data_IF_197807579614
#
_entry.id   IF_197807579614
#
_cell.length_a   1.000
_cell.length_b   1.000
_cell.length_c   1.000
_cell.angle_alpha   90.00
_cell.angle_beta   90.00
_cell.angle_gamma   90.00
#
_symmetry.space_group_name_H-M   'P 1'
#
loop_
_entity.id
_entity.type
_entity.pdbx_description
1 polymer ?
#
# COMPACT_ATOMS: atom_id res chain seq x y z
N UNK A 1 -3.09 -26.51 4.67
CA UNK A 1 -3.11 -25.00 3.77
C UNK A 1 -1.81 -24.45 3.23
N UNK A 2 -0.64 -24.64 3.65
CA UNK A 2 0.28 -24.23 3.16
C UNK A 2 0.69 -24.33 1.60
N UNK A 3 0.02 -25.03 0.74
CA UNK A 3 0.23 -25.18 -0.62
C UNK A 3 -0.16 -24.16 -1.06
N UNK A 4 -1.27 -23.53 -1.04
CA UNK A 4 -2.07 -23.05 -1.91
C UNK A 4 -1.60 -21.32 -2.08
N UNK A 5 -1.04 -20.93 -1.37
CA UNK A 5 -0.48 -19.88 -1.01
C UNK A 5 0.69 -19.56 -2.13
N UNK A 6 1.92 -20.88 -2.36
CA UNK A 6 3.00 -20.66 -3.14
C UNK A 6 2.12 -20.85 -4.32
N UNK A 7 1.38 -21.61 -4.95
CA UNK A 7 0.46 -22.04 -6.25
C UNK A 7 -0.07 -20.20 -6.59
N UNK A 8 -0.71 -19.49 -6.00
CA UNK A 8 -1.16 -18.17 -5.92
C UNK A 8 -0.29 -17.25 -6.57
N UNK A 9 0.81 -16.86 -6.36
CA UNK A 9 1.81 -16.46 -6.49
C UNK A 9 2.67 -16.62 -7.53
N UNK A 10 3.02 -17.83 -8.11
CA UNK A 10 2.95 -18.15 -9.28
C UNK A 10 2.26 -18.10 -10.47
N UNK A 11 1.02 -17.62 -10.32
CA UNK A 11 -0.24 -17.61 -11.25
C UNK A 11 0.01 -15.71 -11.39
N UNK A 12 0.05 -15.28 -10.76
CA UNK A 12 0.04 -14.25 -10.81
C UNK A 12 1.32 -13.46 -11.49
N UNK A 13 2.62 -14.17 -11.60
CA UNK A 13 3.87 -13.91 -12.41
C UNK A 13 3.52 -13.88 -13.92
N UNK A 14 2.33 -15.19 -13.74
CA UNK A 14 2.80 -16.00 -15.37
C UNK A 14 1.99 -14.83 -15.90
N UNK A 15 0.92 -14.25 -15.43
CA UNK A 15 -0.54 -13.20 -15.75
C UNK A 15 0.53 -12.66 -16.77
N UNK A 16 1.20 -11.99 -16.11
CA UNK A 16 2.21 -10.41 -16.76
C UNK A 16 2.95 -11.16 -17.89
N UNK A 17 3.00 -12.21 -18.02
CA UNK A 17 4.08 -12.26 -19.65
C UNK A 17 3.26 -12.62 -20.28
N UNK A 18 1.98 -12.90 -20.64
CA UNK A 18 0.89 -12.95 -21.51
C UNK A 18 0.20 -11.79 -21.91
N UNK A 19 0.35 -10.41 -21.64
CA UNK A 19 0.02 -9.39 -22.22
C UNK A 19 0.66 -9.23 -23.65
N UNK A 20 0.92 -9.86 -24.43
CA UNK A 20 1.62 -9.62 -25.84
C UNK A 20 1.12 -8.14 -26.64
N UNK A 21 1.84 -7.69 -26.92
CA UNK A 21 1.46 -7.14 -28.23
C UNK A 21 0.79 -6.14 -28.25
N UNK A 22 0.03 -5.60 -26.87
CA UNK A 22 0.04 -3.84 -26.62
C UNK A 22 0.68 -3.17 -26.54
N UNK A 23 1.75 -2.14 -27.19
CA UNK A 23 2.37 -0.91 -26.66
C UNK A 23 2.20 -0.43 -25.24
N UNK A 24 2.50 -1.26 -23.98
CA UNK A 24 2.40 -0.84 -23.07
C UNK A 24 3.48 -0.71 -22.14
N UNK A 25 3.87 0.75 -21.27
CA UNK A 25 5.14 0.69 -20.56
C UNK A 25 4.59 0.14 -19.58
N UNK A 26 5.24 -0.78 -19.09
CA UNK A 26 5.35 -1.68 -17.33
C UNK A 26 6.36 -0.76 -17.01
N UNK A 27 6.39 -0.35 -15.51
CA UNK A 27 6.98 0.43 -14.38
C UNK A 27 7.11 -0.45 -13.05
N UNK A 28 8.08 -0.48 -12.38
CA UNK A 28 7.83 -1.38 -11.46
C UNK A 28 8.08 0.04 -10.21
N UNK A 29 7.43 0.08 -8.89
CA UNK A 29 7.35 1.08 -8.41
C UNK A 29 7.59 0.22 -7.07
N UNK A 30 8.20 1.16 -6.03
CA UNK A 30 9.12 0.93 -4.69
C UNK A 30 8.92 1.81 -3.78
N UNK A 31 8.34 2.06 -2.61
CA UNK A 31 7.87 3.31 -2.11
C UNK A 31 8.26 2.65 -0.73
N UNK A 32 8.54 3.93 0.38
CA UNK A 32 8.57 3.58 1.97
C UNK A 32 7.93 4.89 2.31
N UNK A 33 7.81 5.24 3.35
CA UNK A 33 6.90 6.09 3.80
C UNK A 33 6.07 5.87 5.53
N UNK A 34 5.63 6.57 6.14
CA UNK A 34 4.95 6.87 7.20
C UNK A 34 3.20 7.10 7.00
N UNK A 35 2.78 5.98 8.07
CA UNK A 35 1.48 6.19 7.83
C UNK A 35 0.57 6.62 9.20
N UNK A 36 -0.61 7.08 9.09
CA UNK A 36 -0.67 7.85 9.81
C UNK A 36 -2.42 7.74 10.40
N UNK A 37 -2.55 6.93 11.17
CA UNK A 37 -4.27 6.55 11.72
C UNK A 37 -5.10 7.56 11.36
N UNK A 38 -6.03 7.83 10.88
CA UNK A 38 -7.30 8.37 11.28
C UNK A 38 -8.54 8.26 11.64
N UNK A 39 -9.63 8.94 12.07
CA UNK A 39 -10.59 8.61 12.46
C UNK A 39 -10.57 7.55 13.48
N UNK A 40 -11.57 6.39 13.58
CA UNK A 40 -11.89 5.92 14.78
C UNK A 40 -10.35 5.28 15.26
N UNK A 41 -10.04 5.01 14.31
CA UNK A 41 -8.56 4.17 14.54
C UNK A 41 -7.72 4.91 15.58
N UNK A 42 -8.02 6.47 14.72
CA UNK A 42 -6.59 7.39 15.82
C UNK A 42 -7.16 7.70 17.49
N UNK A 43 -9.07 7.13 17.50
CA UNK A 43 -9.04 7.67 18.61
C UNK A 43 -8.53 7.13 19.90
N UNK A 44 -7.94 7.41 20.66
CA UNK A 44 -7.16 7.32 22.10
C UNK A 44 -8.39 6.46 23.18
N UNK A 45 -9.69 6.22 22.92
CA UNK A 45 -10.57 5.59 23.40
C UNK A 45 -10.81 3.78 22.82
N UNK A 46 -10.59 3.81 21.89
CA UNK A 46 -10.64 2.67 20.98
C UNK A 46 -9.26 1.61 21.14
N UNK A 47 -9.50 0.51 20.50
CA UNK A 47 -7.99 -0.74 20.13
C UNK A 47 -7.30 0.11 19.24
N UNK A 48 -7.20 1.40 18.86
CA UNK A 48 -6.59 1.94 17.50
C UNK A 48 -5.29 1.86 17.91
N UNK A 49 -4.12 2.75 16.89
CA UNK A 49 -3.10 2.56 17.05
C UNK A 49 -2.86 4.40 17.39
N UNK A 50 -2.69 4.93 18.40
CA UNK A 50 -2.26 6.00 18.56
C UNK A 50 -1.58 6.85 18.39
N UNK A 51 -0.32 6.13 17.89
CA UNK A 51 0.57 6.64 16.97
C UNK A 51 1.18 6.44 15.51
N UNK A 52 1.64 7.01 14.76
CA UNK A 52 1.93 6.55 13.53
C UNK A 52 2.97 5.29 12.89
N UNK A 53 2.75 4.82 11.47
CA UNK A 53 3.56 3.99 11.70
C UNK A 53 4.78 3.85 10.64
N UNK A 54 5.27 3.18 10.06
CA UNK A 54 6.56 2.82 9.06
C UNK A 54 5.60 2.06 7.77
N UNK A 55 5.40 2.16 6.41
CA UNK A 55 5.19 2.06 5.48
C UNK A 55 6.21 1.31 4.74
N UNK A 56 6.15 0.61 3.25
CA UNK A 56 6.73 -0.18 2.64
C UNK A 56 5.77 -0.46 1.35
N UNK A 57 6.20 -0.22 0.10
CA UNK A 57 5.33 -0.40 -1.18
C UNK A 57 5.94 -1.20 -1.87
N UNK A 58 5.48 -2.05 -2.77
CA UNK A 58 6.17 -2.67 -3.80
C UNK A 58 4.68 -2.96 -4.77
N UNK A 59 5.36 -2.80 -6.04
CA UNK A 59 3.99 -2.87 -7.35
C UNK A 59 4.28 -2.80 -8.60
N UNK A 60 3.28 -2.75 -9.27
CA UNK A 60 4.10 -2.43 -10.94
C UNK A 60 2.43 -2.59 -11.49
N UNK A 61 2.65 -0.99 -12.35
CA UNK A 61 1.93 -0.38 -12.92
C UNK A 61 1.98 -0.70 -14.96
N UNK A 62 0.66 -0.62 -15.34
CA UNK A 62 0.80 -0.77 -16.81
C UNK A 62 -0.26 0.27 -17.22
N UNK A 63 0.55 1.20 -18.37
CA UNK A 63 -0.27 1.92 -18.87
C UNK A 63 0.11 2.22 -20.51
N UNK A 64 -0.94 1.67 -21.39
CA UNK A 64 -0.92 1.55 -22.70
C UNK A 64 -0.48 2.60 -23.15
N UNK A 65 0.40 2.72 -24.19
CA UNK A 65 0.54 3.94 -24.74
C UNK A 65 0.85 4.99 -24.95
N UNK A 66 0.88 6.09 -25.28
CA UNK A 66 0.14 7.48 -25.44
C UNK A 66 -1.17 7.59 -24.61
N UNK A 67 -1.35 7.02 -23.53
CA UNK A 67 -2.70 7.20 -22.98
C UNK A 67 -1.99 7.57 -21.44
N UNK A 68 -3.05 8.27 -20.74
CA UNK A 68 -2.64 9.37 -19.11
C UNK A 68 -3.50 8.29 -18.07
N UNK A 69 -3.90 7.27 -18.78
CA UNK A 69 -4.28 6.37 -17.38
C UNK A 69 -3.82 4.77 -17.72
N UNK A 70 -3.95 4.07 -16.45
CA UNK A 70 -3.71 2.54 -16.85
C UNK A 70 -4.07 2.36 -15.18
N UNK A 71 -3.41 0.72 -15.06
CA UNK A 71 -3.08 0.24 -13.83
C UNK A 71 -2.68 0.08 -13.10
N UNK A 72 -2.72 -0.18 -11.46
CA UNK A 72 -1.61 -0.20 -10.85
C UNK A 72 -1.99 -1.51 -10.10
N UNK A 73 -1.36 -2.61 -9.66
CA UNK A 73 -1.45 -3.40 -8.60
C UNK A 73 -0.14 -3.63 -7.43
N UNK A 74 -0.19 -3.18 -6.29
CA UNK A 74 0.67 -2.77 -5.62
C UNK A 74 0.42 -3.98 -3.89
N UNK A 75 1.63 -4.17 -3.40
CA UNK A 75 1.39 -4.84 -2.10
C UNK A 75 2.47 -3.64 -1.11
N UNK A 76 1.42 -3.57 -0.35
CA UNK A 76 1.63 -2.36 1.31
C UNK A 76 1.40 -3.54 2.57
N UNK A 77 3.05 -2.99 3.00
CA UNK A 77 3.24 -3.52 4.43
C UNK A 77 3.28 -1.95 5.57
N UNK A 78 2.72 -1.84 6.00
CA UNK A 78 1.87 -1.49 7.55
C UNK A 78 2.24 -1.84 8.46
N UNK A 79 3.42 -0.75 9.27
CA UNK A 79 3.68 -1.38 11.14
C UNK A 79 3.11 -0.06 12.02
N UNK A 80 2.07 -0.27 12.57
CA UNK A 80 1.48 0.73 13.84
C UNK A 80 2.09 0.57 14.87
N UNK A 81 2.42 1.66 15.89
CA UNK A 81 2.53 1.01 17.32
C UNK A 81 1.56 1.84 17.84
N UNK A 82 1.65 1.34 19.45
CA UNK A 82 0.29 1.67 20.29
C UNK A 82 0.13 3.02 20.90
N UNK A 83 1.86 3.11 21.38
CA UNK A 83 2.15 4.10 22.06
C UNK A 83 3.73 4.10 21.29
N UNK A 84 4.37 5.60 21.70
CA UNK A 84 5.60 6.04 21.52
C UNK A 84 6.53 4.90 21.85
N UNK A 85 6.93 4.68 19.97
CA UNK A 85 8.11 3.51 20.24
C UNK A 85 9.37 4.10 20.82
N UNK A 86 9.18 4.39 22.26
CA UNK A 86 10.37 4.38 23.00
C UNK A 86 10.92 3.27 23.82
N UNK A 87 12.06 3.09 23.11
CA UNK A 87 12.58 1.47 23.26
C UNK A 87 13.14 1.82 24.77
N UNK A 88 12.78 3.10 25.44
CA UNK A 88 13.05 2.73 26.95
C UNK A 88 12.51 2.61 27.98
N UNK A 89 11.54 2.27 27.91
CA UNK A 89 9.98 2.19 28.72
C UNK A 89 9.52 1.12 29.54
N UNK A 90 10.24 0.06 28.88
CA UNK A 90 9.91 -1.56 29.43
C UNK A 90 8.31 -2.01 29.24
N UNK A 91 7.21 -0.48 28.32
CA UNK A 91 5.77 -1.34 28.46
C UNK A 91 5.70 -2.15 27.32
N UNK A 92 4.48 -2.66 27.55
CA UNK A 92 3.95 -3.76 26.39
C UNK A 92 3.69 -3.28 25.02
N UNK A 93 4.89 -3.76 24.20
CA UNK A 93 4.96 -3.69 22.84
C UNK A 93 4.08 -4.58 21.72
N UNK A 94 2.65 -4.06 22.05
CA UNK A 94 1.87 -4.49 21.10
C UNK A 94 1.56 -3.63 19.54
N UNK A 95 2.03 -4.19 18.48
CA UNK A 95 2.35 -3.70 17.61
C UNK A 95 0.82 -3.98 16.56
N UNK A 96 0.16 -3.54 15.87
CA UNK A 96 -0.41 -4.30 14.73
C UNK A 96 0.58 -3.86 13.45
N UNK A 97 0.35 -5.25 12.67
CA UNK A 97 0.94 -5.01 11.25
C UNK A 97 -0.49 -4.88 10.19
N UNK A 98 -0.07 -4.40 9.04
CA UNK A 98 -1.59 -4.66 7.97
C UNK A 98 -0.36 -4.59 6.87
N UNK A 99 -0.59 -5.85 6.27
CA UNK A 99 -0.45 -6.57 4.95
C UNK A 99 -1.51 -6.21 4.15
N UNK A 100 -1.41 -5.87 2.76
CA UNK A 100 -2.53 -5.08 2.22
C UNK A 100 -1.99 -5.12 0.12
N UNK A 101 -2.77 -5.37 -0.43
CA UNK A 101 -3.13 -5.88 -1.91
C UNK A 101 -3.92 -5.14 -2.59
N UNK A 102 -3.48 -4.34 -3.36
CA UNK A 102 -4.36 -3.07 -3.87
C UNK A 102 -4.57 -3.40 -5.68
N UNK A 103 -5.55 -3.32 -6.42
CA UNK A 103 -5.93 -3.21 -7.43
C UNK A 103 -6.24 -1.89 -7.81
N UNK A 104 -5.60 -1.05 -8.48
CA UNK A 104 -6.06 0.87 -8.58
C UNK A 104 -6.07 0.86 -9.98
N UNK A 105 -6.84 1.73 -10.55
CA UNK A 105 -6.64 3.21 -11.45
C UNK A 105 -6.03 4.00 -11.48
N UNK A 106 -5.15 4.46 -12.49
CA UNK A 106 -4.10 5.20 -11.96
C UNK A 106 -4.09 6.36 -13.16
N UNK A 107 -4.30 7.63 -12.75
CA UNK A 107 -4.63 8.81 -13.85
C UNK A 107 -3.58 9.60 -14.01
N UNK A 108 -2.63 10.02 -15.21
CA UNK A 108 -1.35 10.84 -14.68
C UNK A 108 -1.72 12.27 -15.78
N UNK A 109 -1.11 13.28 -15.07
CA UNK A 109 -1.63 15.00 -16.10
C UNK A 109 -0.25 15.41 -16.13
N UNK A 110 0.13 15.08 -17.68
CA UNK A 110 1.33 15.60 -17.98
C UNK A 110 1.23 17.14 -17.79
N UNK A 111 1.80 17.74 -17.33
CA UNK A 111 2.15 19.49 -17.24
C UNK A 111 2.80 19.30 -18.76
N UNK A 112 2.43 19.57 -19.76
CA UNK A 112 3.01 20.28 -20.97
C UNK A 112 4.49 19.29 -21.42
N UNK A 113 5.55 19.94 -21.79
CA UNK A 113 6.85 19.32 -21.76
C UNK A 113 7.78 18.90 -20.77
N UNK A 114 7.28 19.44 -19.34
CA UNK A 114 7.96 18.73 -17.95
C UNK A 114 7.51 17.34 -17.62
N UNK A 115 9.00 17.03 -17.35
CA UNK A 115 9.17 15.14 -16.50
C UNK A 115 8.23 15.62 -15.27
N UNK A 116 7.65 16.51 -14.86
CA UNK A 116 6.61 16.33 -13.59
C UNK A 116 5.58 16.37 -13.70
N UNK A 117 4.93 14.79 -13.08
CA UNK A 117 3.47 14.01 -13.38
C UNK A 117 2.53 13.87 -12.31
N UNK A 118 1.61 15.02 -11.97
CA UNK A 118 0.54 14.33 -10.68
C UNK A 118 0.10 13.68 -11.35
N UNK A 119 -0.57 13.05 -10.48
CA UNK A 119 -1.52 11.73 -10.82
C UNK A 119 -2.40 11.99 -9.57
N UNK A 120 -3.72 10.92 -9.88
CA UNK A 120 -4.52 10.32 -8.88
C UNK A 120 -4.62 8.76 -9.31
N UNK A 121 -5.00 8.07 -8.21
CA UNK A 121 -5.21 6.70 -7.95
C UNK A 121 -6.50 6.39 -7.25
N UNK A 122 -7.17 5.21 -7.43
CA UNK A 122 -8.58 4.83 -6.96
C UNK A 122 -8.18 3.30 -6.95
N UNK A 123 -8.71 2.84 -5.88
CA UNK A 123 -8.61 1.29 -6.35
C UNK A 123 -9.29 0.00 -5.16
N UNK A 124 -9.41 -0.78 -5.18
CA UNK A 124 -9.63 -1.93 -3.71
C UNK A 124 -9.02 -2.86 -3.53
N UNK A 125 -8.91 -3.60 -2.48
CA UNK A 125 -7.71 -3.80 -1.79
C UNK A 125 -7.94 -4.95 -0.91
N UNK A 126 -7.34 -6.48 -1.02
CA UNK A 126 -7.27 -7.03 0.25
C UNK A 126 -6.56 -6.41 1.38
N UNK A 127 -7.02 -6.60 2.64
CA UNK A 127 -5.91 -6.66 3.92
C UNK A 127 -5.91 -7.22 5.07
N UNK A 128 -5.16 -7.89 4.98
CA UNK A 128 -4.49 -8.64 6.25
C UNK A 128 -3.89 -7.93 7.39
N UNK A 129 -4.64 -8.22 8.65
CA UNK A 129 -4.11 -7.70 9.93
C UNK A 129 -3.54 -9.04 10.96
N UNK A 130 -2.37 -8.37 11.57
CA UNK A 130 -2.25 -9.09 12.34
C UNK A 130 -1.84 -8.46 14.09
N UNK A 131 -1.92 -8.79 15.11
CA UNK A 131 -1.57 -8.37 16.32
C UNK A 131 -0.42 -8.94 16.50
N UNK A 132 0.75 -8.43 16.79
CA UNK A 132 1.76 -9.04 17.51
C UNK A 132 2.50 -8.13 18.51
N UNK A 133 2.40 -9.08 19.85
CA UNK A 133 3.67 -8.96 21.33
C UNK A 133 3.91 -9.99 21.96
N UNK A 134 4.31 -9.88 22.66
CA UNK A 134 5.35 -10.85 23.67
C UNK A 134 4.29 -11.61 24.12
N UNK A 135 3.20 -10.60 25.11
CA UNK A 135 1.90 -11.14 25.87
C UNK A 135 0.73 -11.29 25.52
N UNK A 136 0.75 -11.22 23.67
CA UNK A 136 -1.17 -11.71 23.01
C UNK A 136 -1.61 -12.87 23.66
N UNK A 137 -2.16 -13.41 23.84
CA UNK A 137 -2.83 -14.64 24.02
C UNK A 137 -2.82 -15.48 22.64
N UNK A 138 -2.28 -16.46 22.69
CA UNK A 138 -2.47 -17.38 21.41
C UNK A 138 -3.66 -17.68 20.40
N UNK A 139 -4.63 -17.41 21.51
CA UNK A 139 -5.73 -16.99 20.62
C UNK A 139 -6.45 -15.88 20.23
N UNK A 140 -5.44 -14.73 20.15
CA UNK A 140 -5.92 -13.77 19.84
C UNK A 140 -5.00 -13.56 18.45
N UNK A 141 -3.98 -14.12 18.07
CA UNK A 141 -3.03 -14.24 17.04
C UNK A 141 -3.54 -14.60 15.56
N UNK A 142 -5.44 -15.12 15.48
CA UNK A 142 -5.83 -15.49 14.21
C UNK A 142 -5.52 -14.10 12.92
N UNK A 143 -5.41 -14.03 12.14
CA UNK A 143 -5.11 -13.35 10.89
C UNK A 143 -6.31 -13.22 10.21
N UNK A 144 -7.04 -11.80 9.81
CA UNK A 144 -8.19 -11.58 9.52
C UNK A 144 -7.77 -11.26 7.85
N UNK A 145 -8.68 -11.44 6.92
CA UNK A 145 -8.57 -10.41 5.96
C UNK A 145 -10.34 -9.82 5.38
N UNK A 146 -10.21 -8.57 5.33
CA UNK A 146 -11.10 -7.63 5.10
C UNK A 146 -10.99 -7.17 3.78
N UNK A 147 -11.87 -6.75 2.95
CA UNK A 147 -11.97 -5.85 1.59
C UNK A 147 -11.88 -4.56 2.54
N UNK A 148 -11.50 -3.24 1.50
CA UNK A 148 -11.09 -2.07 1.58
C UNK A 148 -11.40 -1.11 0.31
N UNK A 149 -11.45 -0.17 0.52
CA UNK A 149 -11.25 0.88 -1.07
C UNK A 149 -9.95 2.07 -0.56
N UNK A 150 -9.21 2.26 -1.59
CA UNK A 150 -8.24 3.50 -1.24
C UNK A 150 -8.65 4.81 -2.34
N UNK A 151 -8.05 5.57 -2.13
CA UNK A 151 -7.81 6.97 -3.10
C UNK A 151 -6.53 7.60 -2.70
N UNK A 152 -6.39 8.10 -3.42
CA UNK A 152 -4.94 9.32 -3.19
C UNK A 152 -4.13 10.08 -4.49
N UNK A 153 -3.50 10.89 -4.29
CA UNK A 153 -2.74 11.63 -5.19
C UNK A 153 -1.28 11.31 -4.71
N UNK A 154 -0.58 11.62 -6.23
CA UNK A 154 1.25 12.16 -6.05
C UNK A 154 1.52 13.04 -7.41
N UNK A 155 2.87 12.94 -7.19
CA UNK A 155 3.36 13.38 -8.19
C UNK A 155 4.68 13.07 -8.71
N UNK A 156 5.29 12.52 -9.75
CA UNK A 156 6.23 11.93 -9.74
C UNK A 156 7.17 12.97 -10.87
N UNK A 157 8.51 13.30 -10.50
CA UNK A 157 9.53 14.12 -11.79
C UNK A 157 10.55 12.85 -12.02
N UNK A 158 10.40 12.59 -13.39
CA UNK A 158 10.86 11.58 -14.29
C UNK A 158 12.36 11.62 -14.62
N UNK A 159 13.41 11.05 -14.23
CA UNK A 159 14.90 11.02 -14.96
C UNK A 159 15.13 9.71 -16.12
N UNK A 160 14.49 10.21 -17.25
CA UNK A 160 14.65 9.03 -18.81
C UNK A 160 13.52 8.31 -17.85
N UNK A 161 14.35 6.75 -17.74
CA UNK A 161 13.66 5.30 -17.13
C UNK A 161 13.67 5.46 -15.92
N UNK A 162 13.87 6.43 -15.04
CA UNK A 162 13.28 5.97 -13.15
C UNK A 162 13.44 7.37 -13.51
N UNK A 163 11.83 7.37 -12.23
CA UNK A 163 11.10 8.35 -11.44
C UNK A 163 11.35 8.71 -10.05
N UNK A 164 10.86 9.39 -9.69
CA UNK A 164 11.06 9.66 -8.32
C UNK A 164 9.51 10.37 -7.94
N UNK A 165 9.02 9.38 -7.04
CA UNK A 165 7.72 10.13 -7.04
C UNK A 165 6.94 10.20 -4.93
N UNK A 166 6.12 11.18 -4.68
CA UNK A 166 5.58 11.26 -3.66
C UNK A 166 3.69 11.00 -3.71
N UNK A 167 3.76 10.57 -2.48
CA UNK A 167 2.11 9.70 -3.09
C UNK A 167 1.59 9.71 -1.40
N UNK A 168 0.32 10.12 -0.92
CA UNK A 168 -0.64 9.90 -0.20
C UNK A 168 -1.70 9.41 -0.53
N UNK A 169 -2.35 8.33 0.20
CA UNK A 169 -3.29 7.60 -0.15
C UNK A 169 -3.95 7.45 0.94
N UNK A 170 -5.56 7.75 1.38
CA UNK A 170 -6.43 7.50 1.94
C UNK A 170 -6.76 5.94 2.31
N UNK A 171 -6.96 4.92 2.81
CA UNK A 171 -7.44 3.67 3.20
C UNK A 171 -8.68 3.35 3.74
N UNK A 172 -9.48 2.91 3.09
CA UNK A 172 -11.00 2.77 4.46
C UNK A 172 -10.65 1.18 4.01
N UNK A 173 -10.87 0.13 5.03
CA UNK A 173 -10.46 -1.22 5.28
C UNK A 173 -12.34 -1.47 6.34
N UNK A 174 -13.04 -2.19 5.73
CA UNK A 174 -14.31 -2.61 5.69
C UNK A 174 -14.35 -3.60 7.19
N UNK A 175 -14.35 -3.67 8.31
CA UNK A 175 -14.22 -4.59 9.09
C UNK A 175 -15.42 -4.75 9.96
N UNK A 176 -15.38 -6.07 10.81
CA UNK A 176 -16.74 -6.15 11.19
C UNK A 176 -17.59 -5.25 12.19
N UNK A 177 -16.60 -4.65 12.75
CA UNK A 177 -16.69 -3.94 14.11
C UNK A 177 -16.74 -2.10 14.00
N UNK A 178 -15.29 -1.81 13.76
CA UNK A 178 -15.57 -0.45 13.15
C UNK A 178 -14.39 -0.36 12.12
N UNK A 179 -14.68 0.51 11.03
CA UNK A 179 -14.01 1.01 9.87
C UNK A 179 -12.57 1.27 10.43
N UNK A 180 -11.53 0.67 9.73
CA UNK A 180 -10.02 1.16 9.91
C UNK A 180 -9.54 2.15 9.17
N UNK A 181 -9.11 3.10 9.01
CA UNK A 181 -8.99 4.32 8.40
C UNK A 181 -7.69 4.64 8.82
N UNK A 182 -6.84 5.14 7.42
CA UNK A 182 -5.08 5.64 7.79
C UNK A 182 -4.88 6.03 6.41
N UNK A 183 -3.50 6.98 6.32
CA UNK A 183 -3.12 7.54 5.50
C UNK A 183 -1.67 7.39 5.22
N UNK A 184 -1.08 6.54 4.29
CA UNK A 184 0.34 6.33 4.19
C UNK A 184 1.00 8.11 3.23
N UNK A 185 1.86 8.21 3.74
CA UNK A 185 2.51 9.25 2.79
C UNK A 185 3.87 8.55 2.38
N UNK A 186 4.12 8.41 1.19
CA UNK A 186 5.34 7.61 0.70
C UNK A 186 6.14 8.56 -0.36
N UNK A 187 7.18 7.83 -0.37
CA UNK A 187 8.11 8.83 -1.22
C UNK A 187 8.85 7.51 -1.85
N UNK A 188 9.53 7.18 -3.23
CA UNK A 188 10.07 6.35 -3.63
C UNK A 188 10.36 6.75 -5.04
N UNK A 189 10.81 5.34 -6.19
CA UNK A 189 11.03 5.42 -7.30
C UNK A 189 10.34 4.62 -8.00
N UNK A 190 9.96 5.55 -9.56
CA UNK A 190 9.39 4.18 -10.74
C UNK A 190 10.66 3.61 -11.31
N UNK A 191 10.43 2.58 -11.96
CA UNK A 191 11.40 2.07 -12.93
C UNK A 191 10.57 1.61 -13.89
N UNK A 192 10.86 2.23 -15.17
CA UNK A 192 9.89 1.81 -16.30
C UNK A 192 11.07 1.01 -17.53
N UNK A 193 10.24 -0.27 -17.69
CA UNK A 193 10.25 -1.74 -18.86
C UNK A 193 10.44 -1.24 -20.16
N UNK A 194 11.27 -1.25 -21.15
CA UNK A 194 10.95 -1.13 -22.57
C UNK A 194 11.21 -2.28 -22.82
#
# INVERSE_FOLDING_TARGET
>A
MKGLVKTSIALMATGILLAGQASAQVRGVLGVGASVPVGEFADESGPGAQAGGGTALAGVEWLPEGKSFGLRLDGAYNRFCTEVCDEASGDLDVRFRFLNANLSGIAEFPLGTSDFRPYLLGGVGLYNYKLEGDDVPDGLTESESDFGLSGGLGMTYNFGQVGVFAEGRFHNVFTSEEDVQYIPILVGARITFR
#
